data_IF_757465149244
#
_entry.id   IF_757465149244
#
_cell.length_a   1.000
_cell.length_b   1.000
_cell.length_c   1.000
_cell.angle_alpha   90.00
_cell.angle_beta   90.00
_cell.angle_gamma   90.00
#
_symmetry.space_group_name_H-M   'P 1'
#
loop_
_entity.id
_entity.type
_entity.pdbx_description
1 polymer ?
#
# COMPACT_ATOMS: atom_id res chain seq x y z
N UNK A 1 33.87 -3.38 2.91
CA UNK A 1 32.78 -3.65 2.03
C UNK A 1 32.82 -4.49 0.97
N UNK A 2 33.45 -4.31 0.42
CA UNK A 2 33.63 -5.14 -0.88
C UNK A 2 33.59 -7.03 -0.18
N UNK A 3 34.41 -7.16 0.59
CA UNK A 3 34.76 -8.71 0.99
C UNK A 3 33.45 -9.31 2.02
N UNK A 4 32.33 -7.87 2.01
CA UNK A 4 30.74 -8.59 3.00
C UNK A 4 30.15 -8.95 1.90
N UNK A 5 29.92 -8.59 0.74
CA UNK A 5 29.50 -8.47 -0.39
C UNK A 5 29.37 -9.93 -0.91
N UNK A 6 30.66 -10.29 -1.36
CA UNK A 6 31.28 -11.61 -2.05
C UNK A 6 30.84 -12.70 -1.09
N UNK A 7 30.67 -12.92 0.01
CA UNK A 7 30.53 -13.82 1.01
C UNK A 7 28.60 -14.30 1.34
N UNK A 8 27.78 -13.19 0.62
CA UNK A 8 26.43 -13.58 0.51
C UNK A 8 25.83 -14.14 -0.07
N UNK A 9 24.40 -14.53 0.39
CA UNK A 9 23.55 -15.72 -0.84
C UNK A 9 23.40 -14.61 -2.16
N UNK A 10 23.19 -15.23 -3.57
CA UNK A 10 23.28 -14.62 -4.62
C UNK A 10 22.09 -13.54 -4.53
N UNK A 11 20.65 -13.88 -3.60
CA UNK A 11 19.64 -13.28 -3.64
C UNK A 11 19.62 -11.88 -2.91
N UNK A 12 20.82 -11.80 -1.77
CA UNK A 12 20.67 -10.78 -1.11
C UNK A 12 21.78 -9.41 -1.84
N UNK A 13 21.48 -8.45 -2.08
CA UNK A 13 21.83 -7.26 -2.69
C UNK A 13 22.00 -6.18 -1.88
N UNK A 14 23.21 -5.42 -2.44
CA UNK A 14 23.61 -3.88 -1.38
C UNK A 14 22.25 -3.42 -0.39
N UNK A 15 21.13 -2.82 -1.27
CA UNK A 15 20.31 -2.14 -0.77
C UNK A 15 19.64 -2.54 0.69
N UNK A 16 19.97 -4.37 0.77
CA UNK A 16 19.58 -5.14 1.87
C UNK A 16 19.96 -4.82 3.11
N UNK A 17 21.42 -4.97 2.87
CA UNK A 17 22.41 -4.30 3.75
C UNK A 17 22.45 -3.06 4.25
N UNK A 18 22.30 -1.70 3.08
CA UNK A 18 22.12 -0.78 3.31
C UNK A 18 20.97 -0.52 4.78
N UNK A 19 19.42 -1.66 4.62
CA UNK A 19 18.02 -1.11 4.78
C UNK A 19 18.24 -1.92 6.56
N UNK A 20 19.35 -3.39 6.76
CA UNK A 20 19.85 -3.69 7.11
C UNK A 20 20.35 -2.92 8.69
N UNK A 21 21.74 -2.40 8.20
CA UNK A 21 22.37 -1.99 8.86
C UNK A 21 22.08 -0.36 9.50
N UNK A 22 21.33 0.20 9.17
CA UNK A 22 20.02 1.17 9.49
C UNK A 22 19.13 0.33 10.40
N UNK A 23 18.48 -0.47 10.21
CA UNK A 23 17.53 -0.95 10.80
C UNK A 23 18.11 -1.66 12.56
N UNK A 24 19.04 -2.07 11.87
CA UNK A 24 19.69 -3.00 13.24
C UNK A 24 20.53 -2.40 14.10
N UNK A 25 19.60 -2.26 15.43
CA UNK A 25 20.11 -1.43 16.40
C UNK A 25 21.51 -1.32 17.60
N UNK A 26 22.29 -2.32 16.70
CA UNK A 26 23.97 -2.68 17.49
C UNK A 26 24.25 -1.51 17.70
N UNK A 27 24.16 -0.12 17.18
CA UNK A 27 24.87 1.08 17.28
C UNK A 27 24.02 2.33 17.46
N UNK A 28 22.98 2.03 18.27
CA UNK A 28 21.69 3.18 17.83
C UNK A 28 21.96 4.15 16.78
N UNK A 29 22.60 3.82 15.76
CA UNK A 29 22.73 4.83 14.61
C UNK A 29 20.94 4.65 13.85
N UNK A 30 20.08 3.56 13.87
CA UNK A 30 18.61 4.09 13.94
C UNK A 30 17.73 5.02 14.64
N UNK A 31 18.39 5.17 16.16
CA UNK A 31 17.33 6.20 17.04
C UNK A 31 18.34 7.48 16.76
N UNK A 32 19.76 7.60 16.31
CA UNK A 32 20.52 8.76 16.06
C UNK A 32 19.62 9.44 14.83
N UNK A 33 19.89 8.54 13.82
CA UNK A 33 19.55 8.97 12.48
C UNK A 33 18.25 9.59 12.31
N UNK A 34 17.21 9.11 13.03
CA UNK A 34 15.82 9.02 13.14
C UNK A 34 15.64 10.97 14.10
N UNK A 35 16.30 10.77 14.99
CA UNK A 35 16.15 12.23 15.93
C UNK A 35 16.55 13.40 15.25
N UNK A 36 17.96 13.07 14.23
CA UNK A 36 18.22 13.84 13.43
C UNK A 36 17.32 14.51 12.27
N UNK A 37 16.22 13.69 11.32
CA UNK A 37 15.70 13.81 10.72
C UNK A 37 14.18 14.23 11.13
N UNK A 38 14.22 14.06 12.38
CA UNK A 38 13.13 14.61 13.09
C UNK A 38 13.17 15.51 13.82
N UNK A 39 14.63 16.28 14.11
CA UNK A 39 15.30 17.67 14.29
C UNK A 39 15.40 18.38 13.07
N UNK A 40 16.04 18.24 12.03
CA UNK A 40 16.39 19.08 10.92
C UNK A 40 15.73 18.32 9.74
N UNK A 41 13.99 18.11 9.64
CA UNK A 41 13.23 17.79 8.54
C UNK A 41 12.78 19.18 7.98
N UNK A 42 12.94 20.46 8.72
CA UNK A 42 12.33 21.70 7.48
C UNK A 42 13.54 21.38 6.51
N UNK A 43 13.01 22.38 5.06
CA UNK A 43 13.64 22.25 4.24
C UNK A 43 15.05 23.01 4.30
N UNK A 44 15.53 24.31 5.23
CA UNK A 44 16.76 25.07 5.44
C UNK A 44 17.24 24.50 6.49
N UNK A 45 16.95 23.76 7.54
CA UNK A 45 17.73 23.25 8.26
C UNK A 45 18.55 21.49 7.64
N UNK A 46 17.87 20.81 6.83
CA UNK A 46 17.97 19.97 6.38
C UNK A 46 18.66 19.92 5.04
N UNK A 47 19.15 21.08 5.34
CA UNK A 47 20.19 21.58 4.03
C UNK A 47 21.51 21.89 4.67
N UNK A 48 21.25 23.00 5.82
CA UNK A 48 22.49 23.22 6.36
C UNK A 48 22.75 22.44 7.20
N UNK A 49 22.07 21.93 7.98
CA UNK A 49 22.47 21.01 9.63
C UNK A 49 22.40 19.31 9.41
N UNK A 50 21.85 18.69 8.52
CA UNK A 50 21.51 17.51 8.30
C UNK A 50 22.74 16.93 7.80
N UNK A 51 23.32 15.99 8.58
CA UNK A 51 24.90 15.76 8.41
C UNK A 51 24.62 13.96 7.78
N UNK A 52 23.21 13.83 7.38
CA UNK A 52 23.09 12.01 7.28
C UNK A 52 22.61 12.13 5.96
N UNK A 53 22.97 13.26 4.97
CA UNK A 53 22.17 13.18 3.37
C UNK A 53 22.35 12.24 2.98
N UNK A 54 23.48 11.78 2.98
CA UNK A 54 24.42 10.76 1.65
C UNK A 54 23.52 9.32 2.19
N UNK A 55 23.68 9.37 3.62
CA UNK A 55 22.77 7.50 4.34
C UNK A 55 21.26 7.95 4.04
N UNK A 56 20.49 9.52 4.33
CA UNK A 56 19.17 9.85 3.89
C UNK A 56 18.67 9.21 2.22
N UNK A 57 19.55 9.19 1.21
CA UNK A 57 19.66 9.77 0.02
C UNK A 57 20.26 7.69 -0.19
N UNK A 58 20.87 6.98 0.38
CA UNK A 58 21.02 5.77 0.05
C UNK A 58 20.54 4.85 0.32
N UNK A 59 19.61 4.99 2.03
CA UNK A 59 18.26 4.36 2.39
C UNK A 59 17.10 4.29 1.86
N UNK A 60 16.66 5.89 1.11
CA UNK A 60 15.64 5.95 0.41
C UNK A 60 15.78 5.07 -0.86
N UNK A 61 16.42 5.29 -1.60
CA UNK A 61 16.96 4.77 -2.76
C UNK A 61 17.12 3.21 -2.68
N UNK A 62 17.36 2.78 -1.78
CA UNK A 62 17.56 1.26 -1.28
C UNK A 62 16.16 0.69 -0.83
N UNK A 63 15.58 0.95 0.08
CA UNK A 63 13.91 0.47 0.17
C UNK A 63 13.10 0.62 -1.38
N UNK A 64 13.19 2.06 -1.92
CA UNK A 64 12.15 2.31 -2.95
C UNK A 64 13.04 0.99 -3.92
N UNK A 65 13.85 0.44 -4.24
CA UNK A 65 14.58 -0.92 -5.14
C UNK A 65 13.84 -1.78 -4.39
N UNK A 66 14.07 -2.13 -3.15
CA UNK A 66 13.44 -3.68 -2.78
C UNK A 66 12.17 -3.43 -2.68
N UNK A 67 11.24 -2.50 -2.57
CA UNK A 67 9.85 -1.97 -2.62
C UNK A 67 9.32 -2.41 -3.89
N UNK A 68 9.92 -2.53 -5.29
CA UNK A 68 9.57 -2.86 -6.74
C UNK A 68 9.40 -4.41 -6.56
N UNK A 69 9.94 -5.00 -5.86
CA UNK A 69 9.65 -6.82 -5.78
C UNK A 69 8.60 -6.73 -4.27
N UNK A 70 8.08 -6.07 -3.97
CA UNK A 70 7.33 -6.41 -2.58
C UNK A 70 5.38 -6.04 -3.11
N UNK A 71 4.83 -7.24 -2.01
CA UNK A 71 3.47 -7.00 -2.33
C UNK A 71 2.68 -5.74 -1.45
N UNK A 72 1.83 -5.80 -1.25
CA UNK A 72 1.09 -5.35 0.06
C UNK A 72 0.89 -6.17 1.20
N UNK A 73 1.42 -5.60 2.11
CA UNK A 73 1.31 -6.28 3.55
C UNK A 73 0.76 -5.63 4.75
N UNK A 74 0.14 -6.06 5.99
CA UNK A 74 -0.27 -5.83 7.07
C UNK A 74 1.49 -5.89 7.82
N UNK A 75 1.24 -4.65 8.17
CA UNK A 75 2.42 -4.61 9.51
C UNK A 75 2.23 -3.62 10.83
N UNK A 76 2.97 -4.18 11.63
CA UNK A 76 2.77 -3.38 12.83
C UNK A 76 3.62 -2.42 13.95
N UNK A 77 3.57 -1.71 14.52
CA UNK A 77 4.58 -0.76 15.30
C UNK A 77 4.25 -0.46 16.23
N UNK A 78 5.03 -0.82 17.27
CA UNK A 78 4.51 0.06 18.77
C UNK A 78 5.41 0.96 18.71
N UNK A 79 4.76 2.12 19.63
CA UNK A 79 5.55 2.85 20.55
C UNK A 79 5.12 2.73 21.57
N UNK A 80 6.21 3.04 22.34
CA UNK A 80 5.97 2.86 24.19
C UNK A 80 5.47 4.28 24.76
N UNK A 81 6.25 5.25 24.30
CA UNK A 81 5.91 6.65 25.20
C UNK A 81 5.45 7.92 24.26
N UNK A 82 4.78 7.44 23.52
CA UNK A 82 3.98 8.27 22.49
C UNK A 82 2.62 8.29 22.52
N UNK A 83 2.03 9.18 22.88
CA UNK A 83 0.74 9.28 22.80
C UNK A 83 0.11 9.92 21.23
N UNK A 84 -0.75 9.18 20.48
CA UNK A 84 -0.96 9.95 19.18
C UNK A 84 -2.29 10.94 19.27
N UNK A 85 -2.38 12.36 19.23
CA UNK A 85 -3.55 12.77 18.99
C UNK A 85 -3.99 13.69 17.94
N UNK A 86 -4.85 13.38 16.91
CA UNK A 86 -4.73 14.27 16.08
C UNK A 86 -6.18 14.29 15.15
N UNK A 87 -6.44 15.66 14.78
CA UNK A 87 -8.13 16.05 14.40
C UNK A 87 -7.30 15.46 12.99
N UNK A 88 -6.76 15.27 12.38
CA UNK A 88 -6.52 15.03 10.96
C UNK A 88 -6.54 13.88 10.49
N UNK A 89 -6.93 14.17 9.06
CA UNK A 89 -7.26 12.38 8.19
C UNK A 89 -5.92 12.37 7.90
N UNK A 90 -4.61 12.64 8.01
CA UNK A 90 -3.72 11.79 6.71
C UNK A 90 -2.55 12.13 8.16
N UNK A 91 -1.45 11.48 7.62
CA UNK A 91 -0.23 11.90 8.49
C UNK A 91 0.64 10.98 8.21
N UNK A 92 1.69 11.62 8.33
CA UNK A 92 3.52 11.24 7.68
C UNK A 92 4.58 11.10 8.74
N UNK A 93 5.07 10.25 8.75
CA UNK A 93 6.06 9.54 9.37
C UNK A 93 7.35 10.63 9.27
N UNK A 94 7.44 10.99 10.35
CA UNK A 94 8.92 12.39 10.47
C UNK A 94 9.84 11.42 10.13
N UNK A 95 10.42 10.13 10.41
CA UNK A 95 12.04 9.03 10.43
C UNK A 95 11.20 7.58 9.26
N UNK A 96 11.91 7.24 9.37
CA UNK A 96 12.03 6.06 8.81
C UNK A 96 11.51 4.63 9.84
N UNK A 97 10.03 4.15 9.65
CA UNK A 97 9.54 3.59 10.87
C UNK A 97 9.83 2.21 10.70
N UNK A 98 10.50 1.16 11.33
CA UNK A 98 10.46 0.18 11.49
C UNK A 98 9.39 -0.48 12.13
N UNK A 99 8.78 -1.73 10.89
CA UNK A 99 7.41 -2.47 11.32
C UNK A 99 7.80 -3.65 11.40
N UNK A 100 6.77 -4.46 11.95
CA UNK A 100 7.10 -5.98 11.78
C UNK A 100 5.86 -6.56 11.16
N UNK A 101 6.18 -8.29 10.99
CA UNK A 101 4.92 -8.58 10.08
C UNK A 101 4.08 -9.09 11.15
N UNK A 102 4.83 -9.29 12.13
CA UNK A 102 4.28 -9.64 13.30
C UNK A 102 3.76 -8.76 14.53
N UNK A 103 2.70 -8.98 14.88
CA UNK A 103 1.61 -8.22 15.90
C UNK A 103 2.26 -8.30 17.06
N UNK A 104 2.31 -9.48 17.88
CA UNK A 104 3.53 -9.87 18.92
C UNK A 104 4.89 -8.79 19.52
N UNK A 105 5.16 -8.56 18.29
CA UNK A 105 6.80 -8.20 18.49
C UNK A 105 7.10 -6.59 18.86
N UNK A 106 5.85 -5.72 18.66
CA UNK A 106 5.56 -4.56 18.62
C UNK A 106 4.93 -4.14 20.27
N UNK A 107 4.23 -5.24 20.36
CA UNK A 107 3.01 -5.54 21.28
C UNK A 107 4.15 -5.46 22.69
N UNK A 108 5.46 -6.46 22.60
CA UNK A 108 6.55 -6.58 23.50
C UNK A 108 7.54 -5.11 23.62
N UNK A 109 7.34 -4.25 22.95
CA UNK A 109 8.13 -2.93 23.12
C UNK A 109 7.34 -1.96 24.03
N UNK A 110 5.97 -2.04 23.66
CA UNK A 110 4.87 -0.77 24.01
C UNK A 110 3.71 -0.69 23.04
N UNK A 111 2.76 -0.45 23.75
CA UNK A 111 1.66 -0.36 23.34
C UNK A 111 0.75 1.07 23.21
N UNK A 112 1.51 2.18 23.89
CA UNK A 112 1.01 3.05 24.01
C UNK A 112 0.37 3.74 22.98
N UNK A 113 0.69 3.87 21.90
CA UNK A 113 0.53 4.49 20.47
C UNK A 113 1.02 2.68 19.58
N UNK A 114 0.14 2.08 19.41
CA UNK A 114 0.19 0.92 18.04
C UNK A 114 -0.85 1.28 16.90
N UNK A 115 0.16 1.05 15.83
CA UNK A 115 -0.30 1.61 14.53
C UNK A 115 0.19 0.24 13.59
N UNK A 116 -1.02 -0.44 12.89
CA UNK A 116 -1.52 -0.79 11.98
C UNK A 116 -1.67 -0.72 10.80
N UNK A 117 -0.55 -0.87 10.01
CA UNK A 117 -0.54 -0.52 8.67
C UNK A 117 -0.80 -1.55 7.42
N UNK A 118 -1.83 -1.15 6.50
CA UNK A 118 -1.39 -1.87 5.61
C UNK A 118 -1.10 -1.30 4.03
N UNK A 119 0.54 -1.61 3.93
CA UNK A 119 1.15 -1.46 3.01
C UNK A 119 2.19 -2.10 1.93
N UNK A 120 2.13 -1.26 1.10
CA UNK A 120 2.66 -1.07 -0.26
C UNK A 120 4.27 -0.84 -0.32
N UNK A 121 4.71 0.34 0.63
CA UNK A 121 5.80 1.08 0.83
C UNK A 121 6.83 0.72 1.50
N UNK A 122 6.74 -1.01 2.21
CA UNK A 122 8.08 -1.45 2.93
C UNK A 122 8.96 -2.01 2.39
N UNK A 123 10.43 -2.02 2.68
CA UNK A 123 11.30 -3.42 2.10
C UNK A 123 11.32 -4.43 3.28
N UNK A 124 11.40 -5.53 2.84
CA UNK A 124 11.37 -6.26 4.14
C UNK A 124 12.85 -6.93 3.89
N UNK A 125 13.22 -7.27 4.98
CA UNK A 125 14.47 -7.46 5.07
C UNK A 125 14.98 -9.04 5.33
N UNK A 126 14.41 -10.15 4.29
CA UNK A 126 14.59 -11.63 4.49
C UNK A 126 15.00 -12.29 5.42
N UNK A 127 16.43 -11.79 5.82
CA UNK A 127 16.90 -12.45 6.68
C UNK A 127 16.85 -12.32 8.21
N UNK A 128 15.94 -10.82 8.52
CA UNK A 128 16.11 -10.59 9.50
C UNK A 128 14.74 -10.33 10.47
N UNK A 129 14.12 -11.42 10.15
CA UNK A 129 12.82 -11.93 11.32
C UNK A 129 11.59 -11.02 10.99
N UNK A 130 11.40 -10.54 9.42
CA UNK A 130 9.89 -10.03 9.11
C UNK A 130 9.95 -8.69 9.62
N UNK A 131 10.99 -7.29 10.12
CA UNK A 131 11.28 -6.41 9.30
C UNK A 131 11.29 -5.31 8.95
N UNK A 132 10.38 -4.67 8.57
CA UNK A 132 9.98 -3.66 7.37
C UNK A 132 10.41 -2.48 7.50
N UNK A 133 11.21 -1.68 6.60
CA UNK A 133 11.43 -0.02 6.96
C UNK A 133 10.32 0.66 5.97
N UNK A 134 9.74 1.39 6.09
CA UNK A 134 8.94 2.15 5.02
C UNK A 134 9.58 3.40 4.83
N UNK A 135 9.59 3.97 3.82
CA UNK A 135 9.41 5.20 3.29
C UNK A 135 8.92 6.60 3.58
N UNK A 136 9.24 7.51 3.58
CA UNK A 136 8.69 8.73 3.94
C UNK A 136 7.27 8.92 2.90
N UNK A 137 6.28 8.29 3.04
CA UNK A 137 4.98 8.60 2.65
C UNK A 137 4.17 9.21 3.45
N UNK A 138 3.29 9.45 3.04
CA UNK A 138 1.59 10.26 3.77
C UNK A 138 0.53 8.98 3.75
N UNK A 139 -0.09 8.52 4.91
CA UNK A 139 -0.81 7.20 4.86
C UNK A 139 -2.09 8.30 5.35
N UNK A 140 -3.53 7.68 5.10
CA UNK A 140 -4.98 8.24 5.73
C UNK A 140 -4.70 7.31 7.07
N UNK A 141 -5.25 8.15 7.90
CA UNK A 141 -5.87 7.59 9.17
C UNK A 141 -7.68 7.12 8.74
N UNK A 142 -7.27 5.74 9.25
CA UNK A 142 -8.85 5.30 9.23
C UNK A 142 -9.27 5.03 10.13
N UNK A 143 -8.80 4.33 11.36
CA UNK A 143 -9.26 4.38 12.28
C UNK A 143 -8.31 4.91 13.27
N UNK A 144 -8.77 5.72 14.73
CA UNK A 144 -8.33 5.72 15.79
C UNK A 144 -9.10 5.51 17.04
N UNK A 145 -8.79 4.72 17.58
CA UNK A 145 -9.23 4.04 18.46
C UNK A 145 -8.29 4.30 19.93
N UNK A 146 -9.40 4.48 21.22
CA UNK A 146 -8.69 4.39 22.18
C UNK A 146 -8.64 2.74 22.85
N UNK A 147 -7.29 2.71 23.51
CA UNK A 147 -7.19 1.12 23.61
C UNK A 147 -6.73 1.26 25.15
N UNK A 148 -6.76 0.82 26.14
CA UNK A 148 -6.75 0.24 27.75
C UNK A 148 -4.85 1.65 28.17
N UNK A 149 -4.20 1.64 27.11
CA UNK A 149 -2.93 1.84 27.50
C UNK A 149 -2.55 2.99 26.24
N UNK A 150 -3.64 3.93 25.56
CA UNK A 150 -3.12 4.42 24.82
C UNK A 150 -4.00 4.45 23.55
N UNK A 151 -3.86 4.44 22.66
CA UNK A 151 -4.19 4.33 21.20
C UNK A 151 -3.84 3.37 19.61
N UNK A 152 -5.10 2.92 19.15
CA UNK A 152 -4.81 2.21 18.14
C UNK A 152 -5.28 2.74 16.93
N UNK A 153 -3.97 3.11 16.01
CA UNK A 153 -4.26 3.74 14.58
C UNK A 153 -4.07 3.29 13.35
N UNK A 154 -5.25 2.50 12.53
CA UNK A 154 -5.24 1.96 11.12
C UNK A 154 -4.78 2.69 10.10
N UNK A 155 -3.73 2.67 9.36
CA UNK A 155 -3.74 3.21 8.19
C UNK A 155 -3.29 2.81 6.93
N UNK A 156 -3.69 3.41 5.89
CA UNK A 156 -4.03 3.07 4.63
C UNK A 156 -3.00 4.21 3.82
N UNK A 157 -2.25 3.78 2.73
CA UNK A 157 -1.55 4.46 2.01
C UNK A 157 -2.02 5.18 1.34
N UNK A 158 -1.56 6.83 0.84
CA UNK A 158 -2.90 7.50 0.35
C UNK A 158 -2.41 7.37 -1.25
N UNK A 159 -3.26 7.26 -2.07
CA UNK A 159 -3.78 6.85 -3.30
C UNK A 159 -3.66 5.47 -3.79
N UNK A 160 -4.31 4.29 -2.36
CA UNK A 160 -4.50 3.08 -2.21
C UNK A 160 -6.33 2.98 -2.69
N UNK A 161 -6.72 3.21 -4.03
CA UNK A 161 -7.69 2.51 -4.65
C UNK A 161 -7.93 1.29 -4.45
N UNK A 162 -8.59 0.85 -3.03
CA UNK A 162 -9.35 -0.42 -3.25
C UNK A 162 -10.17 -0.68 -4.54
N UNK A 163 -9.52 -1.72 -5.33
CA UNK A 163 -10.11 -2.55 -6.26
C UNK A 163 -11.17 -3.48 -6.25
N UNK A 164 -11.55 -3.66 -4.82
CA UNK A 164 -12.18 -4.96 -4.68
C UNK A 164 -13.32 -4.93 -5.67
N UNK A 165 -12.33 -5.81 -6.55
CA UNK A 165 -13.34 -6.34 -7.59
C UNK A 165 -14.05 -7.79 -6.91
N UNK A 166 -15.19 -7.44 -6.07
CA UNK A 166 -15.74 -8.96 -5.94
C UNK A 166 -16.43 -9.30 -6.61
N UNK A 167 -15.78 -10.53 -7.52
CA UNK A 167 -16.56 -11.77 -7.94
C UNK A 167 -17.79 -11.69 -7.59
N UNK A 168 -18.80 -11.41 -7.37
CA UNK A 168 -20.44 -11.37 -6.61
C UNK A 168 -20.64 -12.33 -7.83
N UNK A 169 -21.09 -13.68 -7.27
CA UNK A 169 -21.92 -15.04 -7.79
C UNK A 169 -22.98 -14.29 -7.57
N UNK A 170 -23.48 -13.30 -7.95
CA UNK A 170 -24.89 -12.39 -8.15
C UNK A 170 -25.30 -13.39 -9.45
N UNK A 171 -26.70 -14.18 -9.03
CA UNK A 171 -27.83 -14.56 -9.91
C UNK A 171 -28.17 -13.49 -10.90
N UNK A 172 -27.08 -13.26 -11.94
CA UNK A 172 -28.10 -13.05 -13.33
C UNK A 172 -26.77 -12.20 -14.19
N UNK A 173 -26.37 -13.80 -14.63
CA UNK A 173 -25.54 -13.85 -16.17
C UNK A 173 -26.76 -13.69 -17.25
N UNK A 174 -26.91 -12.55 -17.71
CA UNK A 174 -27.57 -11.67 -18.58
C UNK A 174 -26.91 -11.60 -19.50
N UNK A 175 -27.34 -12.94 -20.63
CA UNK A 175 -26.06 -13.16 -21.80
C UNK A 175 -26.65 -12.25 -22.63
N UNK A 176 -25.61 -11.61 -23.22
CA UNK A 176 -25.81 -10.15 -24.31
C UNK A 176 -26.36 -11.23 -25.43
N UNK A 177 -27.87 -11.04 -25.35
CA UNK A 177 -28.99 -11.26 -26.81
C UNK A 177 -28.84 -9.64 -27.33
N UNK A 178 -27.64 -9.48 -28.09
CA UNK A 178 -27.87 -8.75 -29.14
C UNK A 178 -28.97 -9.05 -30.43
N UNK A 179 -30.06 -8.60 -30.35
CA UNK A 179 -30.87 -8.28 -31.67
C UNK A 179 -31.37 -9.18 -32.42
N UNK A 180 -32.13 -9.81 -31.96
CA UNK A 180 -33.31 -10.21 -33.00
C UNK A 180 -35.09 -10.20 -32.51
N UNK A 181 -35.25 -9.19 -32.41
CA UNK A 181 -36.75 -8.38 -31.81
C UNK A 181 -37.03 -7.21 -33.37
N UNK A 182 -35.87 -6.64 -33.49
CA UNK A 182 -36.20 -5.92 -34.31
C UNK A 182 -36.55 -6.23 -35.94
N UNK A 183 -36.00 -6.95 -35.88
CA UNK A 183 -35.86 -8.07 -37.88
C UNK A 183 -37.30 -8.64 -37.57
N UNK A 184 -37.97 -9.45 -36.55
CA UNK A 184 -39.31 -9.93 -36.81
C UNK A 184 -40.51 -8.74 -36.76
N UNK A 185 -40.43 -7.42 -36.44
CA UNK A 185 -41.44 -6.39 -36.63
C UNK A 185 -41.14 -5.79 -38.56
N UNK A 186 -40.28 -6.02 -38.93
CA UNK A 186 -39.94 -5.67 -40.62
C UNK A 186 -40.71 -6.75 -41.15
N UNK A 187 -40.20 -8.06 -40.70
CA UNK A 187 -41.00 -8.92 -41.86
C UNK A 187 -42.45 -9.38 -41.74
N UNK A 188 -42.94 -9.41 -40.20
CA UNK A 188 -44.48 -8.73 -39.88
C UNK A 188 -45.30 -7.53 -40.81
N UNK A 189 -44.15 -6.61 -41.09
CA UNK A 189 -44.51 -5.90 -41.94
C UNK A 189 -44.70 -6.06 -43.74
N UNK A 190 -43.51 -6.90 -44.07
CA UNK A 190 -43.68 -6.96 -45.51
C UNK A 190 -44.76 -8.14 -45.62
N UNK A 191 -45.00 -9.01 -44.67
CA UNK A 191 -45.92 -9.84 -44.97
C UNK A 191 -47.16 -9.26 -45.03
N UNK A 192 -47.70 -8.37 -44.10
CA UNK A 192 -49.12 -7.12 -44.64
C UNK A 192 -49.23 -6.77 -45.40
N UNK A 193 -47.94 -5.63 -46.03
CA UNK A 193 -48.06 -5.55 -47.24
C UNK A 193 -48.07 -6.27 -48.97
N UNK A 194 -46.90 -7.46 -49.06
CA UNK A 194 -47.43 -8.35 -49.90
C UNK A 194 -48.98 -9.37 -49.68
N UNK A 195 -49.30 -9.70 -48.58
CA UNK A 195 -50.74 -10.42 -48.41
C UNK A 195 -52.25 -9.69 -48.40
N UNK A 196 -51.77 -8.74 -48.99
CA UNK A 196 -52.82 -7.22 -49.24
C UNK A 196 -53.04 -7.06 -51.03
N UNK A 197 -52.23 -7.27 -51.54
CA UNK A 197 -52.13 -7.54 -53.15
C UNK A 197 -52.64 -8.65 -54.00
N UNK A 198 -52.57 -9.74 -53.11
CA UNK A 198 -53.33 -10.72 -54.09
C UNK A 198 -54.83 -11.36 -53.53
N UNK A 199 -55.99 -10.88 -53.99
CA UNK A 199 -57.31 -10.59 -53.35
C UNK A 199 -58.46 -9.90 -54.33
N UNK A 200 -57.98 -9.86 -55.69
CA UNK A 200 -59.50 -9.54 -56.07
C UNK A 200 -59.04 -8.82 -57.70
N UNK A 201 -59.45 -10.24 -58.81
CA UNK A 201 -59.97 -9.77 -59.87
C UNK A 201 -60.14 -11.07 -60.63
N UNK A 202 -60.93 -12.00 -60.88
CA UNK A 202 -62.29 -11.54 -61.17
C UNK A 202 -63.05 -12.62 -62.03
N UNK A 203 -64.58 -12.73 -61.57
CA UNK A 203 -65.28 -13.67 -62.52
C UNK A 203 -66.87 -12.73 -62.76
N UNK A 204 -66.54 -12.21 -64.24
CA UNK A 204 -67.30 -12.25 -65.27
C UNK A 204 -66.65 -12.65 -66.42
#
# INVERSE_FOLDING_TARGET
MRNLLESLPPSVREEHLIVHNVSTDRSNLSTRFNKDIQRFGAIDEYNALFQWKSLHYLLTISVETLRKTSRARTVYQGIPNATFRTSRTQMRFATFPSCSESRERPERFGTRTFFVLNTMYGARIRNYQGVLVLLHKTFQIVTAERAEKGCNLTLQPTGYRRRTASLGWGERCKRLTVELLCWAWLLIGIVTLLGLGLGGVGKR
#
